data_IF_002564154571
#
_entry.id   IF_002564154571
#
_cell.length_a   1.000
_cell.length_b   1.000
_cell.length_c   1.000
_cell.angle_alpha   90.00
_cell.angle_beta   90.00
_cell.angle_gamma   90.00
#
_symmetry.space_group_name_H-M   'P 1'
#
loop_
_entity.id
_entity.type
_entity.pdbx_description
1 polymer ?
#
# COMPACT_ATOMS: atom_id res chain seq x y z
N UNK A 1 -4.44 -13.51 3.30
CA UNK A 1 -4.48 -12.86 4.59
C UNK A 1 -4.28 -11.06 4.63
N UNK A 2 -4.34 -10.56 5.45
CA UNK A 2 -4.07 -8.87 5.52
C UNK A 2 -3.22 -8.63 4.76
N UNK A 3 -1.80 -9.06 5.76
CA UNK A 3 -0.30 -9.25 5.59
C UNK A 3 -0.17 -8.75 3.67
N UNK A 4 -0.88 -10.12 2.87
CA UNK A 4 -0.54 -10.22 1.65
C UNK A 4 -1.02 -9.32 0.94
N UNK A 5 -2.35 -8.42 1.54
CA UNK A 5 -2.62 -7.77 0.42
C UNK A 5 -1.90 -6.30 0.37
N UNK A 6 -0.89 -6.24 1.84
CA UNK A 6 0.12 -5.16 1.83
C UNK A 6 1.28 -5.73 0.99
N UNK A 7 1.34 -6.77 0.71
CA UNK A 7 2.78 -7.70 -0.52
C UNK A 7 3.89 -7.84 0.68
N UNK A 8 3.47 -7.74 1.95
CA UNK A 8 4.16 -7.98 3.26
C UNK A 8 5.01 -9.49 3.38
N UNK A 9 6.52 -9.39 3.37
CA UNK A 9 6.79 -11.17 3.63
C UNK A 9 6.29 -11.50 5.17
N UNK A 10 5.99 -12.98 5.47
CA UNK A 10 6.22 -13.33 7.29
C UNK A 10 7.95 -12.79 7.57
N UNK A 11 8.94 -13.07 6.65
CA UNK A 11 10.33 -12.82 7.39
C UNK A 11 9.82 -11.19 7.82
N UNK A 12 9.39 -10.11 6.53
CA UNK A 12 9.31 -8.67 7.36
C UNK A 12 8.63 -8.60 8.61
N UNK A 13 7.64 -8.89 8.71
CA UNK A 13 6.74 -8.88 9.84
C UNK A 13 7.66 -9.32 11.30
N UNK A 14 8.55 -10.61 10.99
CA UNK A 14 9.12 -10.85 12.30
C UNK A 14 10.01 -10.21 12.17
N UNK A 15 10.90 -9.44 11.45
CA UNK A 15 12.21 -8.54 12.00
C UNK A 15 11.17 -7.49 12.75
N UNK A 16 10.21 -6.53 11.65
CA UNK A 16 10.03 -5.57 12.23
C UNK A 16 9.29 -5.72 13.76
N UNK A 17 8.58 -6.47 13.89
CA UNK A 17 8.17 -7.02 15.46
C UNK A 17 9.28 -7.54 16.55
N UNK A 18 10.51 -7.72 16.07
CA UNK A 18 11.01 -8.72 16.77
C UNK A 18 11.28 -10.17 16.80
N UNK A 19 10.28 -11.30 16.29
CA UNK A 19 10.25 -12.20 16.66
C UNK A 19 10.64 -12.99 15.97
N UNK A 20 10.99 -14.37 15.53
CA UNK A 20 11.60 -15.05 14.44
C UNK A 20 10.51 -15.82 13.48
N UNK A 21 11.15 -16.00 12.02
CA UNK A 21 10.11 -16.10 10.83
C UNK A 21 8.82 -17.31 11.41
N UNK A 22 9.17 -18.63 11.69
CA UNK A 22 8.75 -19.53 12.20
C UNK A 22 7.42 -18.51 13.10
N UNK A 23 7.58 -18.18 13.95
CA UNK A 23 6.73 -17.59 14.86
C UNK A 23 5.22 -16.63 14.06
N UNK A 24 5.70 -16.43 12.99
CA UNK A 24 4.75 -15.92 12.42
C UNK A 24 4.13 -16.43 11.30
N UNK A 25 4.72 -18.00 10.95
CA UNK A 25 4.29 -18.51 10.35
C UNK A 25 3.27 -19.61 11.14
N UNK A 26 3.23 -19.36 12.41
CA UNK A 26 1.93 -20.27 13.02
C UNK A 26 1.60 -19.47 13.49
N UNK A 27 1.21 -18.33 13.97
CA UNK A 27 0.39 -16.94 13.82
C UNK A 27 -0.84 -17.14 12.67
N UNK A 28 -0.08 -17.76 11.48
CA UNK A 28 -1.14 -17.75 10.29
C UNK A 28 -1.40 -19.43 9.55
N UNK A 29 -1.12 -20.48 10.64
CA UNK A 29 -1.56 -21.69 10.65
C UNK A 29 -2.87 -21.31 10.90
N UNK A 30 -3.41 -22.29 10.22
CA UNK A 30 -5.50 -22.18 10.75
C UNK A 30 -5.75 -23.30 11.12
N UNK A 31 -4.45 -24.36 11.63
CA UNK A 31 -4.16 -25.50 12.32
C UNK A 31 -3.90 -25.14 13.84
N UNK A 32 -3.26 -24.09 14.21
CA UNK A 32 -2.26 -23.94 15.08
C UNK A 32 -3.29 -22.86 15.74
N UNK A 33 -3.53 -23.11 16.74
CA UNK A 33 -3.79 -22.04 17.85
C UNK A 33 -2.80 -20.92 18.76
N UNK A 34 -2.41 -20.09 17.30
CA UNK A 34 -1.22 -18.92 17.42
C UNK A 34 -1.45 -17.73 17.83
N UNK A 35 -1.69 -17.46 18.85
CA UNK A 35 -2.40 -15.43 18.46
C UNK A 35 -0.84 -14.83 18.25
N UNK A 36 -1.28 -13.99 17.26
CA UNK A 36 -0.67 -12.67 17.41
C UNK A 36 -0.11 -11.60 18.21
N UNK A 37 1.15 -11.21 18.13
CA UNK A 37 1.41 -10.47 19.07
C UNK A 37 -0.03 -9.18 19.05
N UNK A 38 0.25 -8.46 19.88
CA UNK A 38 -0.84 -6.91 19.68
C UNK A 38 -0.26 -5.97 18.96
N UNK A 39 0.88 -6.09 19.38
CA UNK A 39 2.10 -4.99 18.04
C UNK A 39 2.10 -5.63 16.82
N UNK A 40 2.10 -6.85 16.76
CA UNK A 40 1.62 -7.14 15.11
C UNK A 40 0.79 -6.94 14.67
N UNK A 41 -0.17 -7.34 15.23
CA UNK A 41 -1.50 -7.36 14.81
C UNK A 41 -1.74 -5.59 14.41
N UNK A 42 -1.52 -4.75 15.03
CA UNK A 42 -1.66 -3.31 15.10
C UNK A 42 -0.56 -2.89 14.02
N UNK A 43 0.37 -3.10 13.62
CA UNK A 43 0.86 -2.96 12.85
C UNK A 43 0.54 -3.33 11.44
N UNK A 44 -0.21 -4.16 10.86
CA UNK A 44 -0.64 -5.01 9.92
C UNK A 44 -1.83 -3.91 9.75
N UNK A 45 -2.85 -3.96 11.04
CA UNK A 45 -4.44 -3.12 10.66
C UNK A 45 -3.59 -1.59 10.41
N UNK A 46 -2.81 -1.17 11.20
CA UNK A 46 -2.59 0.08 11.09
C UNK A 46 -1.79 0.68 9.49
N UNK A 47 -0.99 -0.71 8.98
CA UNK A 47 -0.73 -0.34 7.59
C UNK A 47 -1.69 -0.62 6.91
N UNK A 48 -2.83 -1.29 7.14
CA UNK A 48 -3.77 -1.56 5.98
C UNK A 48 -4.60 -0.12 5.53
N UNK A 49 -4.95 0.15 7.26
CA UNK A 49 -5.61 2.00 7.07
C UNK A 49 -5.22 2.94 6.85
N UNK A 50 -3.65 2.74 6.65
CA UNK A 50 -3.13 3.91 6.44
C UNK A 50 -3.01 3.81 4.53
N UNK A 51 -2.23 2.58 3.85
CA UNK A 51 -2.69 2.04 2.61
C UNK A 51 -4.49 2.18 2.09
N UNK A 52 -5.67 1.91 2.96
CA UNK A 52 -7.05 2.66 2.32
C UNK A 52 -7.04 4.46 2.69
N UNK A 53 -6.79 4.75 3.42
CA UNK A 53 -6.67 6.08 3.63
C UNK A 53 -5.88 6.74 2.26
N UNK A 54 -4.82 7.03 1.80
CA UNK A 54 -4.27 6.91 0.65
C UNK A 54 -4.65 6.72 -0.39
N UNK A 55 -5.69 5.42 -0.83
CA UNK A 55 -6.26 5.15 -1.65
C UNK A 55 -7.46 5.71 -2.52
N UNK A 56 -8.55 6.28 -0.97
CA UNK A 56 -9.13 6.70 -0.64
C UNK A 56 -9.71 8.21 -1.08
N UNK A 57 -8.04 8.91 -0.90
CA UNK A 57 -7.86 10.49 -0.99
C UNK A 57 -7.40 10.59 -2.65
N UNK A 58 -6.82 9.08 -3.43
CA UNK A 58 -6.43 9.12 -4.46
C UNK A 58 -7.93 8.90 -5.18
N UNK A 59 -8.70 7.92 -5.05
CA UNK A 59 -10.12 7.96 -5.75
C UNK A 59 -11.28 9.00 -5.59
N UNK A 60 -10.80 10.14 -4.47
CA UNK A 60 -11.76 10.99 -4.04
C UNK A 60 -11.47 11.86 -5.78
N UNK A 61 -10.27 12.83 -5.39
CA UNK A 61 -9.59 13.49 -6.12
C UNK A 61 -9.84 12.80 -7.70
N UNK A 62 -9.86 11.92 -8.24
CA UNK A 62 -9.99 11.35 -9.40
C UNK A 62 -11.62 11.28 -9.65
N UNK A 63 -12.40 10.72 -8.97
CA UNK A 63 -13.66 11.03 -9.14
C UNK A 63 -14.11 12.54 -9.32
N UNK A 64 -13.70 13.53 -8.46
CA UNK A 64 -14.20 14.91 -9.10
C UNK A 64 -13.46 15.68 -9.57
N UNK A 65 -12.34 15.05 -10.82
CA UNK A 65 -11.86 15.41 -11.47
C UNK A 65 -12.33 15.28 -12.97
N UNK A 66 -13.36 13.54 -12.96
CA UNK A 66 -13.75 12.93 -14.11
C UNK A 66 -15.15 13.69 -14.03
N UNK A 67 -15.77 14.00 -13.00
CA UNK A 67 -17.37 14.29 -12.74
C UNK A 67 -17.16 15.90 -13.35
N UNK A 68 -16.12 16.71 -13.27
CA UNK A 68 -16.04 17.76 -13.71
C UNK A 68 -15.72 18.09 -15.00
N UNK A 69 -14.57 17.34 -16.15
CA UNK A 69 -14.60 16.82 -17.16
C UNK A 69 -15.74 16.57 -17.62
N UNK A 70 -16.87 15.28 -17.56
CA UNK A 70 -18.12 15.27 -17.52
C UNK A 70 -19.13 16.46 -17.75
N UNK A 71 -18.91 17.32 -16.71
CA UNK A 71 -20.24 18.23 -16.61
C UNK A 71 -19.90 19.13 -17.61
N UNK A 72 -18.71 19.19 -18.37
CA UNK A 72 -17.81 20.25 -19.24
C UNK A 72 -18.28 19.44 -20.60
N UNK A 73 -19.10 18.64 -20.91
CA UNK A 73 -19.10 17.57 -21.99
C UNK A 73 -17.46 16.53 -22.12
N UNK A 74 -16.89 16.91 -21.93
CA UNK A 74 -15.17 16.70 -22.06
C UNK A 74 -14.97 15.23 -21.31
N UNK A 75 -14.24 14.37 -22.77
CA UNK A 75 -14.24 13.06 -21.99
C UNK A 75 -13.24 12.54 -21.21
N UNK A 76 -12.85 12.62 -20.14
CA UNK A 76 -12.04 12.44 -18.89
C UNK A 76 -10.73 11.55 -19.63
N UNK A 77 -9.69 11.78 -19.20
CA UNK A 77 -8.36 11.12 -19.44
C UNK A 77 -8.21 10.17 -18.25
N UNK A 78 -7.56 9.16 -19.01
CA UNK A 78 -7.23 8.10 -17.82
C UNK A 78 -6.26 8.59 -16.58
N UNK A 79 -6.41 8.21 -15.47
CA UNK A 79 -5.81 8.77 -14.44
C UNK A 79 -4.52 7.56 -14.21
N UNK A 80 -3.60 8.33 -14.57
CA UNK A 80 -1.78 7.74 -14.19
C UNK A 80 -1.57 7.56 -12.40
N UNK A 81 -1.64 5.83 -12.66
CA UNK A 81 -1.07 5.67 -10.87
C UNK A 81 0.09 5.27 -11.42
N UNK A 82 1.23 5.81 -10.11
CA UNK A 82 2.70 5.44 -10.49
C UNK A 82 2.90 4.19 -9.20
N UNK A 83 3.28 2.83 -10.26
CA UNK A 83 3.72 2.05 -8.89
C UNK A 83 5.24 1.51 -8.69
N UNK A 84 5.94 1.29 -7.82
CA UNK A 84 7.17 0.94 -7.31
C UNK A 84 7.67 -0.62 -7.67
N UNK A 85 8.90 -0.42 -8.75
CA UNK A 85 8.91 -1.96 -8.56
C UNK A 85 10.44 -2.26 -8.03
N UNK A 86 11.60 -1.18 -8.13
CA UNK A 86 12.84 -1.29 -7.54
C UNK A 86 12.71 -0.67 -6.17
N UNK A 87 13.36 -1.26 -5.05
CA UNK A 87 13.60 -0.82 -4.27
C UNK A 87 14.21 0.38 -4.04
N UNK A 88 15.50 0.09 -4.77
CA UNK A 88 16.42 1.66 -4.99
C UNK A 88 16.30 2.78 -5.54
N UNK A 89 15.07 2.82 -6.45
CA UNK A 89 14.80 4.05 -7.72
C UNK A 89 13.43 4.62 -5.84
N UNK A 90 12.75 3.85 -5.50
CA UNK A 90 11.78 4.41 -4.71
C UNK A 90 12.53 4.85 -3.36
N UNK A 91 13.97 4.47 -3.16
CA UNK A 91 14.45 5.12 -1.83
C UNK A 91 15.29 6.18 -2.44
N UNK A 92 15.48 6.57 -3.38
CA UNK A 92 16.22 7.80 -3.91
C UNK A 92 14.92 9.19 -4.19
N UNK A 93 13.59 8.17 -4.65
CA UNK A 93 12.29 9.44 -4.55
C UNK A 93 11.99 9.69 -2.95
N UNK A 94 12.16 8.82 -2.07
CA UNK A 94 11.96 9.41 -0.99
C UNK A 94 13.33 9.26 0.43
N UNK A 95 13.76 9.81 -0.10
CA UNK A 95 15.32 9.40 0.49
C UNK A 95 15.17 10.25 2.10
N UNK A 96 13.88 11.32 2.16
CA UNK A 96 13.90 12.04 3.29
C UNK A 96 12.57 12.06 3.89
N UNK A 97 12.16 10.77 3.46
CA UNK A 97 10.63 10.85 4.57
C UNK A 97 11.02 9.56 5.29
N UNK A 98 10.87 9.43 6.20
CA UNK A 98 10.20 8.77 7.60
C UNK A 98 9.00 8.31 8.03
N UNK A 99 8.40 7.29 8.10
CA UNK A 99 6.83 6.28 8.32
C UNK A 99 7.13 6.01 8.97
N UNK A 100 6.60 6.57 10.44
CA UNK A 100 5.94 5.32 11.26
C UNK A 100 4.33 4.99 11.63
N UNK A 101 4.41 3.66 11.69
CA UNK A 101 2.91 3.23 12.36
C UNK A 101 3.06 2.05 13.15
N UNK A 102 1.90 2.14 13.65
CA UNK A 102 1.59 1.55 15.23
C UNK A 102 2.91 1.39 16.44
N UNK A 103 3.62 2.56 15.82
CA UNK A 103 5.20 2.68 16.78
C UNK A 103 6.30 2.07 16.29
N UNK A 104 6.13 1.64 15.26
CA UNK A 104 7.33 0.97 14.31
C UNK A 104 7.68 1.79 13.04
N UNK A 105 8.98 2.42 12.88
CA UNK A 105 9.67 2.74 11.79
C UNK A 105 9.52 1.39 10.32
N UNK A 106 8.38 1.66 9.36
CA UNK A 106 8.77 1.10 8.48
C UNK A 106 9.98 0.98 7.73
N UNK A 107 10.70 1.44 7.52
CA UNK A 107 12.29 1.42 6.78
C UNK A 107 11.60 1.63 5.24
N UNK A 108 12.29 1.97 4.38
CA UNK A 108 12.49 2.08 2.70
C UNK A 108 11.35 0.73 2.35
N UNK A 109 11.15 -0.35 2.71
CA UNK A 109 11.06 -1.29 1.69
C UNK A 109 9.36 -1.32 2.72
N UNK A 110 9.51 -1.42 3.54
CA UNK A 110 7.65 -0.99 4.49
C UNK A 110 6.75 -0.12 3.58
N UNK A 111 7.32 1.02 3.32
CA UNK A 111 7.00 2.49 3.10
C UNK A 111 7.01 1.98 1.20
N UNK A 112 7.47 1.33 0.59
CA UNK A 112 7.09 1.10 -0.66
C UNK A 112 5.99 0.01 -1.07
N UNK A 113 5.99 -1.01 0.00
CA UNK A 113 4.54 -1.78 0.13
C UNK A 113 3.57 -1.26 0.62
N UNK A 114 3.64 -0.45 1.37
CA UNK A 114 1.95 1.02 1.73
C UNK A 114 1.97 1.70 0.83
N UNK A 115 3.32 1.93 -0.22
CA UNK A 115 2.25 3.04 -0.95
C UNK A 115 1.89 1.90 -2.08
N UNK A 116 2.40 1.01 -2.72
CA UNK A 116 1.79 0.32 -4.00
C UNK A 116 0.74 -0.78 -3.77
N UNK A 117 0.39 -0.65 -2.25
CA UNK A 117 -0.52 -1.55 -1.91
C UNK A 117 -1.97 -0.29 -1.90
N UNK A 118 -1.63 0.58 -1.67
CA UNK A 118 -2.59 1.89 -2.21
C UNK A 118 -2.91 2.31 -3.30
N UNK A 119 -1.64 1.80 -4.30
CA UNK A 119 -2.01 2.27 -5.38
C UNK A 119 -3.31 0.49 -6.05
N UNK A 120 -2.66 -0.58 -5.42
CA UNK A 120 -3.31 -1.67 -5.80
C UNK A 120 -5.10 -1.42 -5.29
N UNK A 121 -5.39 -0.61 -4.36
CA UNK A 121 -6.61 -0.73 -3.62
C UNK A 121 -7.04 0.55 -4.58
N UNK A 122 -6.76 1.83 -4.91
CA UNK A 122 -7.21 2.63 -5.70
C UNK A 122 -7.89 2.09 -7.41
N UNK A 123 -6.62 1.54 -7.60
CA UNK A 123 -7.16 1.01 -9.11
C UNK A 123 -8.43 -0.35 -9.02
N UNK A 124 -8.68 -0.84 -7.65
CA UNK A 124 -9.89 -1.64 -7.77
C UNK A 124 -11.01 -0.99 -7.61
N UNK A 125 -10.99 0.26 -6.58
CA UNK A 125 -11.96 1.37 -6.92
C UNK A 125 -12.29 1.90 -7.87
N UNK A 126 -11.07 2.31 -8.53
CA UNK A 126 -11.73 3.14 -10.07
C UNK A 126 -12.57 2.37 -10.87
N UNK A 127 -11.62 0.95 -10.92
CA UNK A 127 -12.49 0.32 -11.82
C UNK A 127 -13.77 -0.19 -11.80
N UNK A 128 -14.02 -0.33 -10.08
CA UNK A 128 -15.37 -0.45 -9.74
C UNK A 128 -16.16 0.43 -9.79
N UNK A 129 -15.96 2.39 -10.44
CA UNK A 129 -16.47 3.32 -10.31
C UNK A 129 -16.68 3.48 -11.86
N UNK A 130 -15.91 2.46 -12.79
CA UNK A 130 -15.67 3.09 -14.38
C UNK A 130 -14.97 4.02 -14.75
N UNK A 131 -14.10 4.66 -13.64
CA UNK A 131 -12.88 5.41 -13.72
C UNK A 131 -11.87 5.16 -14.73
N UNK A 132 -11.20 5.59 -15.69
CA UNK A 132 -10.23 4.79 -16.38
C UNK A 132 -9.04 5.51 -16.40
N UNK A 133 -7.85 4.59 -16.06
CA UNK A 133 -7.15 4.57 -15.20
C UNK A 133 -5.72 3.44 -16.80
N UNK A 134 -4.80 4.35 -16.22
CA UNK A 134 -3.67 3.44 -16.04
C UNK A 134 -2.45 3.51 -14.89
N UNK A 135 -1.74 1.77 -15.01
CA UNK A 135 -1.31 1.51 -13.94
C UNK A 135 0.48 2.15 -14.75
N UNK A 136 1.38 2.58 -14.40
CA UNK A 136 2.70 2.70 -14.88
C UNK A 136 3.58 2.48 -13.61
N UNK A 137 4.76 2.02 -14.11
CA UNK A 137 6.25 1.99 -12.94
C UNK A 137 6.66 2.78 -13.06
N UNK A 138 7.02 3.57 -11.78
CA UNK A 138 7.99 4.85 -11.37
C UNK A 138 9.14 4.40 -11.84
N UNK A 139 9.54 5.71 -12.10
CA UNK A 139 10.82 5.21 -13.13
C UNK A 139 11.81 7.14 -12.26
N UNK A 140 13.08 7.09 -12.24
CA UNK A 140 13.21 8.25 -11.89
C UNK A 140 14.34 8.95 -12.93
N UNK A 141 14.20 10.07 -13.74
CA UNK A 141 15.01 10.41 -14.59
C UNK A 141 16.48 10.48 -14.18
N UNK A 142 17.00 9.83 -15.39
CA UNK A 142 18.36 9.76 -14.49
C UNK A 142 19.49 11.15 -14.68
#
# INVERSE_FOLDING_TARGET
>A
MMRETLGLSQAWVARTVGVTTLTVVHWEDPREFALPRREAWNLIEDMWAEADRRATAFVDMASKAVALARDNGIEPEPVMLSYWRDLKEHEIAHRDEDVTIAGFHLGRRGMMRLENASVRMAVDRLHALGIPLTVMYAEIEA
#
